data_IF_170878376943
#
_entry.id   IF_170878376943
#
_cell.length_a   1.000
_cell.length_b   1.000
_cell.length_c   1.000
_cell.angle_alpha   90.00
_cell.angle_beta   90.00
_cell.angle_gamma   90.00
#
_symmetry.space_group_name_H-M   'P 1'
#
loop_
_entity.id
_entity.type
_entity.pdbx_description
1 polymer ?
#
# COMPACT_ATOMS: atom_id res chain seq x y z
N UNK A 1 -30.65 65.73 -0.05
CA UNK A 1 -29.78 64.63 -0.39
C UNK A 1 -29.83 63.48 0.98
N UNK A 2 -30.93 62.41 0.91
CA UNK A 2 -30.88 61.75 1.75
C UNK A 2 -31.48 60.42 1.25
N UNK A 3 -31.47 59.16 1.97
CA UNK A 3 -31.88 57.75 1.87
C UNK A 3 -31.51 57.02 0.95
N UNK A 4 -30.21 56.41 0.87
CA UNK A 4 -29.64 55.02 0.35
C UNK A 4 -28.96 54.26 1.38
N UNK A 5 -29.74 54.50 3.08
CA UNK A 5 -29.66 53.48 3.73
C UNK A 5 -30.55 52.24 3.13
N UNK A 6 -30.42 50.77 3.51
CA UNK A 6 -31.26 49.66 3.28
C UNK A 6 -30.66 49.34 1.89
N UNK A 7 -30.88 48.23 1.47
CA UNK A 7 -30.97 47.58 0.79
C UNK A 7 -29.83 46.00 1.06
N UNK A 8 -30.12 45.33 2.31
CA UNK A 8 -29.53 44.40 3.19
C UNK A 8 -29.98 43.16 1.87
N UNK A 9 -29.62 41.95 2.02
CA UNK A 9 -30.38 40.90 1.35
C UNK A 9 -30.08 40.85 0.04
N UNK A 10 -29.54 40.54 -1.00
CA UNK A 10 -28.75 39.67 -1.78
C UNK A 10 -28.21 38.40 -1.19
N UNK A 11 -29.12 37.61 -1.09
CA UNK A 11 -28.98 36.32 -0.42
C UNK A 11 -27.91 35.54 -1.22
N UNK A 12 -27.13 35.71 -0.58
CA UNK A 12 -25.58 34.52 -0.88
C UNK A 12 -25.43 33.71 0.35
N UNK A 13 -27.02 33.27 -0.17
CA UNK A 13 -26.85 31.50 0.99
C UNK A 13 -26.13 30.84 -0.38
N UNK A 14 -24.31 30.67 0.10
CA UNK A 14 -23.93 29.80 -0.35
C UNK A 14 -24.02 28.60 0.69
N UNK A 15 -25.35 27.63 0.18
CA UNK A 15 -25.72 26.51 0.82
C UNK A 15 -24.23 25.45 0.42
N UNK A 16 -23.17 25.77 1.34
CA UNK A 16 -21.75 25.13 1.69
C UNK A 16 -22.48 23.69 2.28
N UNK A 17 -23.16 22.60 1.23
CA UNK A 17 -23.32 21.02 1.78
C UNK A 17 -22.47 20.49 2.28
N UNK A 18 -21.66 20.73 3.58
CA UNK A 18 -20.60 20.41 4.13
C UNK A 18 -21.32 18.27 4.19
N UNK A 19 -21.33 17.98 3.20
CA UNK A 19 -21.63 16.75 3.15
C UNK A 19 -20.33 15.92 4.62
N UNK A 20 -20.28 16.02 5.44
CA UNK A 20 -19.96 15.74 6.88
C UNK A 20 -19.99 13.89 6.33
N UNK A 21 -18.87 12.87 5.76
CA UNK A 21 -18.70 11.69 5.99
C UNK A 21 -18.98 11.22 7.63
N UNK A 22 -19.48 10.45 8.01
CA UNK A 22 -19.26 9.86 9.09
C UNK A 22 -17.97 9.07 9.14
N UNK A 23 -16.83 9.45 9.75
CA UNK A 23 -15.34 8.28 9.58
C UNK A 23 -14.97 7.83 11.07
N UNK A 24 -15.38 6.41 11.26
CA UNK A 24 -14.48 5.57 12.37
C UNK A 24 -13.04 5.97 12.38
N UNK A 25 -12.96 6.19 13.24
CA UNK A 25 -11.35 5.96 13.76
C UNK A 25 -10.72 5.50 15.46
N UNK A 26 -9.32 5.01 15.29
CA UNK A 26 -8.84 4.38 14.47
C UNK A 26 -9.43 2.94 14.18
N UNK A 27 -9.41 2.72 12.89
CA UNK A 27 -9.49 1.44 12.25
C UNK A 27 -8.15 0.55 12.62
N UNK A 28 -8.07 -0.04 12.36
CA UNK A 28 -7.07 -1.30 12.46
C UNK A 28 -7.07 -2.37 11.13
N UNK A 29 -6.27 -2.21 9.89
CA UNK A 29 -6.70 -3.05 8.88
C UNK A 29 -5.45 -3.99 8.82
N UNK A 30 -4.30 -3.93 9.74
CA UNK A 30 -3.42 -4.55 9.96
C UNK A 30 -3.58 -6.53 9.65
N UNK A 31 -2.77 -6.98 8.92
CA UNK A 31 -2.26 -8.49 8.81
C UNK A 31 -1.44 -9.39 9.72
N UNK A 32 -2.05 -10.27 10.98
CA UNK A 32 -1.25 -10.20 11.75
C UNK A 32 -0.34 -11.59 11.70
N UNK A 33 -0.02 -11.75 10.11
CA UNK A 33 0.80 -12.33 9.67
C UNK A 33 0.89 -12.26 8.01
N UNK A 34 2.11 -12.48 7.79
CA UNK A 34 2.30 -12.19 5.39
C UNK A 34 1.66 -13.36 5.52
N UNK A 35 1.38 -13.47 4.02
CA UNK A 35 0.75 -14.02 3.07
C UNK A 35 1.62 -14.56 2.15
N UNK A 36 1.98 -15.53 1.92
CA UNK A 36 2.82 -16.00 0.42
C UNK A 36 1.99 -16.70 -0.07
N UNK A 37 1.88 -16.11 -1.13
CA UNK A 37 0.90 -16.07 -2.34
C UNK A 37 1.44 -17.14 -3.70
N UNK A 38 0.92 -18.06 -3.68
CA UNK A 38 1.44 -18.86 -5.75
C UNK A 38 0.32 -17.65 -6.66
N UNK A 39 1.12 -17.92 -7.61
CA UNK A 39 0.81 -17.09 -8.64
C UNK A 39 0.09 -17.91 -9.70
N UNK A 40 -0.61 -18.51 -10.12
CA UNK A 40 -1.07 -18.84 -11.14
C UNK A 40 -0.75 -18.84 -12.78
N UNK A 41 -1.14 -19.61 -13.81
CA UNK A 41 -0.83 -19.22 -14.93
C UNK A 41 -1.58 -17.87 -15.60
N UNK A 42 -2.15 -17.82 -15.18
CA UNK A 42 -2.75 -15.98 -15.92
C UNK A 42 -2.04 -14.81 -15.11
N UNK A 43 -1.35 -15.15 -14.02
CA UNK A 43 -0.58 -14.34 -13.37
C UNK A 43 -1.46 -13.55 -12.02
N UNK A 44 -2.36 -14.27 -11.63
CA UNK A 44 -3.18 -13.80 -10.44
C UNK A 44 -2.59 -14.59 -9.34
N UNK A 45 -2.76 -13.40 -8.15
CA UNK A 45 -2.03 -13.97 -6.96
C UNK A 45 -3.45 -13.81 -6.23
N UNK A 46 -3.92 -14.60 -5.33
CA UNK A 46 -4.93 -15.28 -4.14
C UNK A 46 -4.41 -14.94 -2.80
N UNK A 47 -5.55 -14.08 -2.40
CA UNK A 47 -5.48 -14.65 -0.78
C UNK A 47 -6.57 -14.70 -0.26
N UNK A 48 -6.52 -15.82 0.03
CA UNK A 48 -7.99 -16.87 0.41
C UNK A 48 -8.59 -15.82 1.92
N UNK A 49 -7.45 -16.16 2.52
CA UNK A 49 -8.13 -15.59 4.14
C UNK A 49 -8.87 -14.04 4.33
N UNK A 50 -8.05 -13.55 3.09
CA UNK A 50 -8.87 -11.42 3.07
C UNK A 50 -9.37 -11.42 2.09
N UNK A 51 -9.89 -12.56 1.16
CA UNK A 51 -10.86 -12.57 0.27
C UNK A 51 -10.16 -11.57 -1.01
N UNK A 52 -9.11 -11.83 -1.34
CA UNK A 52 -8.19 -10.45 -1.81
C UNK A 52 -7.34 -11.51 -3.04
N UNK A 53 -7.67 -11.14 -4.42
CA UNK A 53 -7.19 -11.58 -5.68
C UNK A 53 -6.65 -10.14 -6.88
N UNK A 54 -5.48 -10.25 -7.28
CA UNK A 54 -4.70 -9.59 -8.07
C UNK A 54 -4.09 -9.75 -9.33
N UNK A 55 -4.03 -9.19 -10.55
CA UNK A 55 -2.72 -9.36 -11.31
C UNK A 55 -1.36 -9.07 -10.82
N UNK A 56 -0.28 -9.61 -11.13
CA UNK A 56 1.13 -9.39 -10.63
C UNK A 56 2.24 -8.97 -11.59
N UNK A 57 1.51 -9.23 -13.20
CA UNK A 57 2.32 -9.14 -14.06
C UNK A 57 2.96 -7.91 -14.10
N UNK A 58 1.96 -6.56 -14.18
CA UNK A 58 2.84 -5.17 -13.87
C UNK A 58 3.82 -5.00 -13.13
N UNK A 59 3.67 -5.63 -11.96
CA UNK A 59 4.92 -6.08 -10.60
C UNK A 59 5.95 -5.64 -11.26
N UNK A 60 6.05 -7.51 -11.42
CA UNK A 60 7.47 -8.04 -12.37
C UNK A 60 7.98 -7.41 -13.71
N UNK A 61 7.15 -6.84 -14.64
CA UNK A 61 7.55 -5.99 -15.32
C UNK A 61 8.13 -4.62 -14.37
N UNK A 62 7.47 -4.16 -13.78
CA UNK A 62 8.34 -2.78 -13.05
C UNK A 62 9.11 -3.02 -12.83
N UNK A 63 9.90 -4.12 -11.80
CA UNK A 63 11.11 -4.89 -10.88
C UNK A 63 12.01 -5.18 -12.04
N UNK A 64 11.45 -6.21 -13.20
CA UNK A 64 12.71 -6.87 -13.96
C UNK A 64 12.47 -6.64 -15.48
N UNK A 65 11.48 -5.89 -15.63
CA UNK A 65 11.12 -5.57 -17.23
C UNK A 65 10.91 -6.92 -18.35
N UNK A 66 10.00 -7.57 -17.39
CA UNK A 66 10.08 -9.07 -17.70
C UNK A 66 8.42 -9.35 -17.34
N UNK A 67 7.65 -9.29 -18.26
CA UNK A 67 6.11 -9.79 -17.53
C UNK A 67 5.91 -10.65 -17.08
N UNK A 68 6.69 -11.75 -17.92
CA UNK A 68 6.59 -13.41 -17.37
C UNK A 68 7.91 -13.83 -16.05
N UNK A 69 8.77 -13.29 -15.55
CA UNK A 69 9.29 -13.60 -15.06
C UNK A 69 8.80 -13.94 -13.52
N UNK A 70 7.33 -13.92 -13.24
CA UNK A 70 6.47 -14.37 -12.12
C UNK A 70 6.26 -15.74 -12.12
N UNK A 71 6.80 -16.45 -13.21
CA UNK A 71 6.38 -17.91 -13.40
C UNK A 71 7.41 -19.03 -12.37
N UNK A 72 6.78 -19.77 -11.29
CA UNK A 72 7.47 -20.63 -10.64
C UNK A 72 8.05 -19.37 -9.44
N UNK A 73 7.21 -18.30 -9.50
CA UNK A 73 7.63 -17.18 -8.04
C UNK A 73 6.47 -17.41 -6.83
N UNK A 74 6.96 -16.76 -6.19
CA UNK A 74 6.03 -16.59 -4.31
C UNK A 74 6.31 -15.49 -4.76
N UNK A 75 4.68 -14.61 -4.13
CA UNK A 75 4.64 -13.09 -3.47
C UNK A 75 4.54 -13.03 -2.28
N UNK A 76 5.37 -12.15 -1.38
CA UNK A 76 4.81 -12.28 -0.37
C UNK A 76 4.08 -10.59 -0.40
N UNK A 77 3.47 -10.93 0.75
CA UNK A 77 2.68 -9.81 1.28
C UNK A 77 1.60 -9.30 2.16
N UNK A 78 1.96 -8.13 3.03
CA UNK A 78 1.57 -7.82 4.58
C UNK A 78 0.69 -6.63 4.34
N UNK A 79 -0.36 -6.09 5.15
CA UNK A 79 -0.79 -4.93 5.06
C UNK A 79 -0.68 -4.52 6.45
N UNK A 80 -0.06 -3.13 6.48
CA UNK A 80 -0.26 -2.60 7.93
C UNK A 80 -1.81 -1.67 8.65
N UNK A 81 -1.53 -1.29 9.47
CA UNK A 81 -2.50 -0.82 10.47
C UNK A 81 -3.38 0.73 9.52
N UNK A 82 -2.56 1.12 8.91
CA UNK A 82 -3.16 1.81 7.83
C UNK A 82 -4.13 1.66 6.74
N UNK A 83 -3.05 0.42 6.45
CA UNK A 83 -4.15 -0.45 5.51
C UNK A 83 -3.91 -0.28 3.97
N UNK A 84 -2.04 -0.09 4.14
CA UNK A 84 -1.33 -0.33 3.04
C UNK A 84 -0.61 -1.56 2.59
N UNK A 85 -0.57 -2.49 1.87
CA UNK A 85 -0.10 -3.56 1.03
C UNK A 85 1.39 -3.12 0.66
N UNK A 86 2.59 -4.42 1.64
CA UNK A 86 3.91 -4.40 1.58
C UNK A 86 3.88 -5.46 0.58
N UNK A 87 4.15 -5.33 -0.48
CA UNK A 87 4.54 -6.62 -1.76
C UNK A 87 5.83 -6.91 -2.13
N UNK A 88 6.78 -7.97 -1.72
CA UNK A 88 7.90 -8.37 -2.66
C UNK A 88 8.33 -10.17 -3.06
N UNK A 89 9.39 -10.22 -3.89
CA UNK A 89 9.31 -11.21 -4.34
C UNK A 89 10.77 -11.98 -3.78
N UNK A 90 11.08 -13.29 -3.73
CA UNK A 90 12.24 -13.30 -3.74
C UNK A 90 13.29 -12.91 -5.54
N UNK A 91 14.30 -12.06 -5.78
CA UNK A 91 14.88 -11.16 -6.79
C UNK A 91 14.63 -10.12 -6.59
N UNK A 92 13.49 -9.63 -5.71
CA UNK A 92 13.09 -8.04 -6.03
C UNK A 92 14.09 -7.26 -5.79
N UNK A 93 14.73 -5.94 -5.87
CA UNK A 93 15.49 -5.32 -5.34
C UNK A 93 14.75 -4.22 -4.37
N UNK A 94 13.64 -4.22 -4.27
CA UNK A 94 12.09 -3.75 -4.22
C UNK A 94 10.74 -4.22 -3.14
N UNK A 95 10.58 -3.52 -2.48
CA UNK A 95 9.35 -3.57 -1.52
C UNK A 95 8.51 -2.59 -2.29
N UNK A 96 7.35 -2.76 -2.75
CA UNK A 96 5.82 -2.20 -3.45
C UNK A 96 4.45 -1.58 -2.23
N UNK A 97 4.68 -0.26 -2.13
CA UNK A 97 3.79 -0.25 -1.26
C UNK A 97 2.63 0.40 -2.06
N UNK A 98 1.43 -0.01 -1.90
CA UNK A 98 -0.01 0.20 -2.63
C UNK A 98 -1.17 0.32 -1.19
N UNK A 99 -2.04 0.97 -1.91
CA UNK A 99 -3.14 1.29 -1.14
C UNK A 99 -4.59 0.88 -1.66
N UNK A 100 -5.47 0.59 -1.09
CA UNK A 100 -7.07 0.07 -1.99
C UNK A 100 -7.33 1.63 -2.44
N UNK A 101 -8.11 0.90 -4.00
CA UNK A 101 -8.65 2.19 -4.51
C UNK A 101 -9.78 1.33 -5.14
N UNK A 102 -10.90 2.54 -5.81
CA UNK A 102 -11.93 1.56 -5.95
C UNK A 102 -11.95 0.05 -7.00
N UNK A 103 -11.90 -0.84 -6.58
CA UNK A 103 -11.72 -1.93 -7.02
C UNK A 103 -10.21 -2.22 -7.72
N UNK A 104 -9.12 -1.40 -7.41
CA UNK A 104 -7.79 -1.52 -7.44
C UNK A 104 -6.99 -1.36 -6.47
N UNK A 105 -5.77 -2.28 -6.94
CA UNK A 105 -4.33 -1.33 -6.25
C UNK A 105 -3.55 -0.41 -6.61
N UNK A 106 -3.27 0.91 -5.93
CA UNK A 106 -2.81 2.24 -6.53
C UNK A 106 -1.36 1.68 -5.80
N UNK A 107 -0.43 2.11 -6.28
CA UNK A 107 1.26 2.41 -5.80
C UNK A 107 1.39 3.61 -5.32
N UNK A 108 1.55 3.18 -4.23
CA UNK A 108 1.93 4.73 -3.23
C UNK A 108 3.64 5.13 -3.41
N UNK A 109 4.11 3.52 -3.49
CA UNK A 109 5.80 4.26 -3.03
C UNK A 109 6.78 2.63 -3.53
N UNK A 110 7.85 2.45 -4.36
CA UNK A 110 8.93 1.94 -4.45
C UNK A 110 10.19 1.74 -3.01
N UNK A 111 10.30 1.18 -2.77
CA UNK A 111 11.05 1.29 -1.89
C UNK A 111 12.50 0.56 -2.32
N UNK A 112 13.25 1.03 -2.75
CA UNK A 112 14.83 -0.15 -2.30
C UNK A 112 15.11 -0.48 -1.43
N UNK A 113 15.40 -1.60 -1.32
CA UNK A 113 16.07 -2.06 -0.09
C UNK A 113 17.64 -3.08 -0.47
N UNK A 114 17.53 -3.97 -1.73
CA UNK A 114 18.58 -4.08 -2.11
C UNK A 114 19.40 -4.31 -3.54
N UNK A 115 20.47 -3.68 -3.82
CA UNK A 115 20.53 -3.31 -5.16
C UNK A 115 20.77 -4.73 -6.04
N UNK A 116 21.22 -5.83 -5.47
CA UNK A 116 21.32 -7.44 -6.05
C UNK A 116 20.05 -7.79 -6.09
N UNK A 117 19.21 -7.50 -4.83
CA UNK A 117 17.15 -8.39 -4.63
C UNK A 117 17.86 -9.61 -3.81
N UNK A 118 16.48 -9.13 -3.38
CA UNK A 118 16.30 -9.97 -2.12
C UNK A 118 16.10 -11.81 -2.19
N UNK A 119 16.98 -12.70 -0.99
CA UNK A 119 17.09 -13.85 -1.58
C UNK A 119 15.94 -14.80 -0.94
N UNK A 120 15.33 -14.40 0.01
CA UNK A 120 14.18 -14.96 1.26
C UNK A 120 13.65 -14.21 1.81
N UNK A 121 12.86 -13.26 1.16
CA UNK A 121 12.46 -11.81 2.59
C UNK A 121 11.62 -12.44 2.94
N UNK A 122 11.34 -12.12 4.70
CA UNK A 122 9.88 -12.49 5.37
C UNK A 122 9.42 -11.19 5.80
N UNK A 123 8.48 -10.59 6.06
CA UNK A 123 7.87 -9.53 6.82
C UNK A 123 7.10 -10.34 7.90
N UNK A 124 7.64 -8.95 9.20
CA UNK A 124 6.91 -9.21 10.38
C UNK A 124 5.93 -8.30 10.85
N UNK A 125 4.92 -7.91 11.52
CA UNK A 125 3.93 -6.86 12.08
C UNK A 125 5.00 -6.38 13.45
N UNK A 126 5.26 -5.11 13.24
CA UNK A 126 5.97 -4.31 14.32
C UNK A 126 5.13 -2.87 14.14
N UNK A 127 3.91 -2.86 14.63
CA UNK A 127 3.33 -1.52 14.76
C UNK A 127 3.87 -0.62 15.46
N UNK A 128 4.27 0.73 14.49
CA UNK A 128 3.38 0.86 13.43
C UNK A 128 4.26 0.74 11.70
N UNK A 129 5.32 -0.53 11.97
CA UNK A 129 6.14 -0.51 10.93
C UNK A 129 5.82 -2.19 10.32
N UNK A 130 6.77 -2.25 9.56
CA UNK A 130 6.45 -3.75 8.59
C UNK A 130 7.93 -3.72 8.66
N UNK A 131 8.44 -4.55 9.20
CA UNK A 131 9.98 -5.37 9.66
C UNK A 131 10.18 -6.16 8.77
N UNK A 132 10.70 -6.23 7.26
CA UNK A 132 11.09 -6.68 6.10
C UNK A 132 12.30 -7.41 6.69
N UNK A 133 13.04 -8.80 6.71
CA UNK A 133 13.81 -9.63 7.33
C UNK A 133 14.18 -10.38 5.95
N UNK A 134 15.41 -10.04 5.55
CA UNK A 134 16.29 -10.81 4.04
C UNK A 134 17.97 -11.74 5.16
N UNK A 135 17.75 -12.71 5.56
CA UNK A 135 19.07 -12.95 6.31
C UNK A 135 19.53 -12.19 7.01
N UNK A 136 20.97 -11.68 7.69
CA UNK A 136 20.77 -10.93 8.61
C UNK A 136 20.02 -9.29 8.47
N UNK A 137 19.97 -9.05 7.17
CA UNK A 137 19.65 -7.61 6.93
C UNK A 137 18.08 -7.43 7.25
N UNK A 138 17.45 -6.42 8.05
CA UNK A 138 16.75 -5.86 8.43
C UNK A 138 16.11 -4.73 8.32
N UNK A 139 15.44 -4.58 7.65
CA UNK A 139 14.44 -2.89 7.31
C UNK A 139 12.96 -2.83 8.33
N UNK A 140 13.14 -1.77 8.34
CA UNK A 140 11.61 -0.99 8.88
C UNK A 140 11.23 0.03 8.13
N UNK A 141 10.04 -0.77 7.27
CA UNK A 141 9.10 0.06 6.55
C UNK A 141 8.06 0.74 6.99
N UNK A 142 8.05 1.80 6.66
CA UNK A 142 6.31 2.66 6.46
C UNK A 142 6.15 2.61 4.85
N UNK A 143 4.51 3.57 4.90
CA UNK A 143 4.14 3.95 3.49
C UNK A 143 5.63 5.16 3.01
N UNK A 144 5.74 5.37 3.64
CA UNK A 144 6.83 6.76 3.11
C UNK A 144 8.30 6.16 2.72
N UNK A 145 8.67 5.09 3.23
CA UNK A 145 9.84 4.73 2.85
C UNK A 145 10.55 4.09 4.09
N UNK A 146 11.93 3.43 4.15
CA UNK A 146 12.68 2.94 5.33
C UNK A 146 12.71 3.80 6.61
N UNK A 147 12.14 3.29 7.38
CA UNK A 147 12.06 4.16 9.17
C UNK A 147 13.70 4.31 9.42
N UNK A 148 14.39 6.03 9.25
CA UNK A 148 15.91 5.42 9.80
C UNK A 148 16.21 5.45 11.04
N UNK A 149 16.83 4.75 11.98
CA UNK A 149 16.95 4.42 13.16
C UNK A 149 17.39 6.41 13.62
N UNK A 150 16.49 6.78 14.34
CA UNK A 150 16.85 7.83 15.79
C UNK A 150 17.90 7.43 15.79
N UNK A 151 19.35 7.40 15.78
CA UNK A 151 20.19 7.84 16.70
C UNK A 151 20.43 8.41 17.49
#
# INVERSE_FOLDING_TARGET
>A
MTKIKILLAGTLVLVTYSCTSLILKPADFSWPIESVLKIDDNGYAKEDRYAFAFNIKPLFYEEVQDSLAYLDRQVRIIRNTEGFYFITCAGFKNVYVFKLSDGSLEMEKKIMVNETGLNKPVFNQRIPLIELIDGPDKYYLTKKGIEEDKK
#
